data_IF_228428791205
#
_entry.id   IF_228428791205
#
_cell.length_a   1.000
_cell.length_b   1.000
_cell.length_c   1.000
_cell.angle_alpha   90.00
_cell.angle_beta   90.00
_cell.angle_gamma   90.00
#
_symmetry.space_group_name_H-M   'P 1'
#
loop_
_entity.id
_entity.type
_entity.pdbx_description
1 polymer ?
#
# COMPACT_ATOMS: atom_id res chain seq x y z
N UNK A 1 9.25 -9.11 -9.84
CA UNK A 1 8.31 -9.15 -11.04
C UNK A 1 6.65 -8.96 -10.11
N UNK A 2 5.97 -6.93 -10.55
CA UNK A 2 5.42 -7.19 -9.99
C UNK A 2 3.97 -8.02 -10.56
N UNK A 3 3.00 -8.42 -9.88
CA UNK A 3 1.60 -8.84 -10.08
C UNK A 3 0.56 -8.32 -9.00
N UNK A 4 -0.67 -8.71 -9.72
CA UNK A 4 -1.83 -8.08 -9.35
C UNK A 4 -2.42 -9.20 -8.92
N UNK A 5 -3.23 -8.83 -7.97
CA UNK A 5 -4.68 -9.36 -7.33
C UNK A 5 -5.94 -9.30 -8.50
N UNK A 6 -6.90 -9.87 -8.97
CA UNK A 6 -7.86 -9.33 -9.22
C UNK A 6 -8.60 -8.12 -8.97
N UNK A 7 -8.47 -8.09 -7.69
CA UNK A 7 -9.00 -6.97 -6.76
C UNK A 7 -8.23 -5.73 -6.96
N UNK A 8 -6.54 -5.96 -6.84
CA UNK A 8 -5.42 -4.59 -7.09
C UNK A 8 -5.41 -4.46 -8.48
N UNK A 9 -5.40 -5.15 -9.60
CA UNK A 9 -5.60 -4.95 -11.19
C UNK A 9 -7.00 -4.29 -11.00
N UNK A 10 -8.16 -4.74 -10.39
CA UNK A 10 -9.43 -3.31 -10.57
C UNK A 10 -9.06 -2.07 -10.41
N UNK A 11 -8.93 -1.84 -9.24
CA UNK A 11 -8.56 -0.91 -8.22
C UNK A 11 -7.41 0.52 -9.18
N UNK A 12 -6.70 -0.43 -9.20
CA UNK A 12 -5.41 0.41 -10.33
C UNK A 12 -6.00 1.14 -11.65
N UNK A 13 -6.62 0.31 -12.55
CA UNK A 13 -7.35 0.71 -13.56
C UNK A 13 -8.68 1.47 -13.67
N UNK A 14 -8.91 1.59 -12.43
CA UNK A 14 -10.15 2.46 -12.06
C UNK A 14 -10.56 3.72 -11.63
N UNK A 15 -8.86 3.93 -10.92
CA UNK A 15 -8.31 5.10 -10.30
C UNK A 15 -7.37 5.41 -11.16
N UNK A 16 -6.85 5.43 -12.51
CA UNK A 16 -6.23 5.48 -13.50
C UNK A 16 -4.59 5.78 -12.96
N UNK A 17 -4.47 4.58 -11.60
CA UNK A 17 -3.04 4.24 -11.00
C UNK A 17 -1.77 3.37 -11.59
N UNK A 18 -0.98 4.38 -12.12
CA UNK A 18 0.09 3.51 -13.02
C UNK A 18 0.86 2.69 -12.25
N UNK A 19 1.38 1.52 -13.05
CA UNK A 19 2.34 0.64 -12.56
C UNK A 19 3.06 1.19 -11.58
N UNK A 20 4.04 2.48 -12.37
CA UNK A 20 5.37 2.71 -12.23
C UNK A 20 5.33 4.02 -10.88
N UNK A 21 4.03 4.53 -10.32
CA UNK A 21 3.25 4.81 -8.71
C UNK A 21 3.54 3.75 -8.11
N UNK A 22 2.88 2.97 -8.54
CA UNK A 22 3.00 1.61 -7.16
C UNK A 22 4.15 1.29 -7.22
N UNK A 23 5.08 1.16 -8.10
CA UNK A 23 6.69 0.70 -7.80
C UNK A 23 7.24 1.95 -7.14
N UNK A 24 7.22 2.67 -7.25
CA UNK A 24 7.52 4.02 -6.58
C UNK A 24 7.19 4.06 -5.16
N UNK A 25 6.05 3.89 -4.74
CA UNK A 25 5.21 3.62 -3.47
C UNK A 25 5.77 2.84 -2.53
N UNK A 26 6.27 1.27 -2.90
CA UNK A 26 7.21 0.40 -2.83
C UNK A 26 8.37 0.41 -2.60
N UNK A 27 8.78 0.84 -3.42
CA UNK A 27 10.44 1.18 -2.98
C UNK A 27 11.08 2.08 -2.49
N UNK A 28 9.91 3.31 -2.49
CA UNK A 28 10.26 4.94 -1.58
C UNK A 28 9.28 5.32 -1.03
N UNK A 29 8.61 4.30 0.44
CA UNK A 29 7.43 4.97 0.65
C UNK A 29 7.87 5.92 1.68
N UNK A 30 6.88 6.93 2.13
CA UNK A 30 6.69 8.09 2.81
C UNK A 30 6.53 6.90 4.16
N UNK A 31 5.41 6.16 4.34
CA UNK A 31 5.13 5.04 5.33
C UNK A 31 5.28 3.91 5.14
N UNK A 32 5.67 3.13 6.13
CA UNK A 32 5.53 1.42 5.55
C UNK A 32 5.15 0.82 7.06
N UNK A 33 4.41 -0.36 6.75
CA UNK A 33 3.74 -0.85 8.12
C UNK A 33 3.65 -2.50 7.69
N UNK A 34 3.95 -3.36 8.49
CA UNK A 34 3.66 -4.59 8.31
C UNK A 34 1.80 -5.22 9.16
N UNK A 35 1.15 -5.23 8.08
CA UNK A 35 0.00 -5.83 8.78
C UNK A 35 -0.26 -7.62 9.52
N UNK A 36 -0.19 -7.63 10.88
CA UNK A 36 -0.26 -8.70 11.12
C UNK A 36 -1.63 -9.38 11.09
N UNK A 37 -2.60 -9.51 11.02
CA UNK A 37 -3.79 -9.78 10.38
C UNK A 37 -3.68 -10.43 9.00
N UNK A 38 -3.03 -10.07 8.50
CA UNK A 38 -3.03 -10.60 6.82
C UNK A 38 -1.55 -10.82 6.16
N UNK A 39 -0.21 -10.81 6.95
CA UNK A 39 0.70 -10.89 6.73
C UNK A 39 1.48 -9.81 5.37
N UNK A 40 0.60 -8.95 5.05
CA UNK A 40 0.73 -7.71 3.82
C UNK A 40 1.49 -7.08 4.24
N UNK A 41 2.35 -6.22 3.66
CA UNK A 41 3.21 -4.69 3.83
C UNK A 41 1.63 -3.83 2.90
N UNK A 42 1.97 -2.62 4.15
CA UNK A 42 0.76 -1.51 3.84
C UNK A 42 2.26 -0.32 3.71
N UNK A 43 2.25 0.17 2.25
CA UNK A 43 2.93 1.44 1.96
C UNK A 43 2.17 2.55 1.65
N UNK A 44 2.53 3.89 2.02
CA UNK A 44 1.92 5.08 1.55
C UNK A 44 3.03 6.04 1.05
N UNK A 45 2.94 6.72 -0.17
CA UNK A 45 4.14 7.69 -0.91
C UNK A 45 2.81 8.83 -0.79
N UNK A 46 3.46 10.13 -0.37
CA UNK A 46 3.09 11.27 -0.17
C UNK A 46 2.83 11.95 -1.70
N UNK A 47 1.41 12.04 -2.07
CA UNK A 47 1.20 12.68 -3.33
C UNK A 47 0.60 14.03 -3.14
N UNK A 48 1.61 15.21 -3.13
CA UNK A 48 0.99 16.53 -2.79
C UNK A 48 0.02 16.19 -1.47
N UNK A 49 -0.76 17.06 -1.49
CA UNK A 49 -2.16 16.84 -0.27
C UNK A 49 -2.53 15.47 -0.15
N UNK A 50 -2.41 13.95 -0.67
CA UNK A 50 -3.02 13.01 -0.92
C UNK A 50 -1.98 12.03 0.16
N UNK A 51 -2.02 10.65 -0.22
CA UNK A 51 -1.42 9.21 -0.48
C UNK A 51 -1.81 8.36 -1.05
N UNK A 52 -0.81 7.94 -1.51
CA UNK A 52 -0.87 6.47 -2.49
C UNK A 52 -0.93 5.72 -1.48
N UNK A 53 -1.91 5.08 -0.94
CA UNK A 53 -1.84 3.92 -0.33
C UNK A 53 -1.00 2.40 -1.38
N UNK A 54 -0.37 1.50 -1.04
CA UNK A 54 -0.31 0.47 -1.86
C UNK A 54 -0.64 -0.69 -0.30
N UNK A 55 -1.45 -1.61 -0.64
CA UNK A 55 -0.92 -3.53 -0.38
C UNK A 55 -0.37 -4.13 -1.07
N UNK A 56 0.65 -4.38 -0.71
CA UNK A 56 0.67 -5.50 -0.97
C UNK A 56 1.96 -7.02 -0.22
N UNK A 57 1.65 -8.50 -0.75
CA UNK A 57 2.58 -9.78 -0.36
C UNK A 57 3.75 -9.67 -1.18
N UNK A 58 4.65 -9.84 -0.19
CA UNK A 58 6.32 -10.65 -1.17
C UNK A 58 6.31 -12.18 -0.64
N UNK A 59 6.45 -12.69 -2.11
CA UNK A 59 6.42 -14.29 -1.94
C UNK A 59 8.00 -14.45 -2.64
N UNK A 60 9.24 -14.71 -2.44
CA UNK A 60 10.26 -14.82 -2.99
C UNK A 60 10.85 -13.37 -3.69
N UNK A 61 10.69 -13.49 -5.06
CA UNK A 61 11.40 -12.42 -5.93
C UNK A 61 10.18 -11.86 -6.50
N UNK A 62 9.11 -12.00 -6.40
CA UNK A 62 7.58 -11.22 -6.48
C UNK A 62 6.72 -10.34 -5.49
N UNK A 63 6.37 -9.69 -6.19
CA UNK A 63 5.69 -8.24 -5.11
C UNK A 63 4.51 -8.70 -6.14
N UNK A 64 3.16 -9.15 -4.90
CA UNK A 64 1.73 -8.97 -5.49
C UNK A 64 0.90 -7.80 -5.15
N UNK A 65 0.39 -7.14 -5.63
CA UNK A 65 -0.45 -6.34 -5.45
C UNK A 65 -1.74 -6.30 -4.99
N UNK A 66 -1.95 -6.21 -4.05
CA UNK A 66 -3.30 -6.93 -3.15
C UNK A 66 -4.54 -5.85 -3.30
N UNK A 67 -4.42 -4.38 -3.51
CA UNK A 67 -5.17 -3.55 -3.05
C UNK A 67 -4.23 -2.35 -3.63
N UNK A 68 -4.42 -0.72 -4.21
CA UNK A 68 -4.03 0.34 -4.00
C UNK A 68 -5.32 1.27 -4.27
N UNK A 69 -5.14 2.31 -3.75
CA UNK A 69 -5.90 3.33 -4.11
C UNK A 69 -5.61 4.93 -3.26
N UNK A 70 -5.71 5.85 -3.70
CA UNK A 70 -5.18 7.56 -3.26
C UNK A 70 -6.60 8.14 -2.33
N UNK A 71 -5.70 8.27 -1.03
CA UNK A 71 -6.55 9.22 0.14
C UNK A 71 -6.05 10.16 0.72
N UNK A 72 -7.21 11.10 1.02
CA UNK A 72 -6.07 12.45 1.92
C UNK A 72 -6.64 12.42 3.75
N UNK A 73 -7.07 11.08 3.86
CA UNK A 73 -7.15 10.77 5.41
C UNK A 73 -5.90 9.66 5.35
N UNK A 74 -4.80 9.31 5.21
CA UNK A 74 -3.40 8.65 5.36
C UNK A 74 -3.58 8.25 6.66
N UNK A 75 -3.27 9.82 7.69
CA UNK A 75 -2.97 9.76 8.97
C UNK A 75 -4.47 9.36 9.67
N UNK A 76 -5.39 9.59 9.60
CA UNK A 76 -6.85 8.76 10.68
C UNK A 76 -6.84 7.12 10.11
N UNK A 77 -6.26 6.71 8.95
CA UNK A 77 -6.16 5.27 8.65
C UNK A 77 -5.10 4.39 9.24
N UNK A 78 -3.89 5.22 9.86
CA UNK A 78 -2.88 5.02 10.49
C UNK A 78 -2.89 4.67 11.63
N UNK A 79 -3.73 5.98 12.55
CA UNK A 79 -3.87 5.91 13.71
C UNK A 79 -5.02 5.01 14.59
N UNK A 80 -5.81 5.02 13.65
CA UNK A 80 -6.93 3.59 13.88
C UNK A 80 -6.17 2.41 13.86
N UNK A 81 -5.35 2.15 12.89
CA UNK A 81 -4.49 0.81 12.55
C UNK A 81 -3.53 0.57 13.75
N UNK A 82 -2.52 1.23 14.14
CA UNK A 82 -2.10 1.76 15.33
C UNK A 82 -2.85 1.17 16.82
N UNK A 83 -3.69 2.30 16.85
CA UNK A 83 -4.06 1.72 18.22
C UNK A 83 -5.23 0.56 18.21
N UNK A 84 -5.37 -0.16 17.25
CA UNK A 84 -5.34 -1.49 17.17
C UNK A 84 -4.23 -2.94 17.47
N UNK A 85 -3.79 -2.31 17.47
CA UNK A 85 -1.96 -3.03 17.61
C UNK A 85 -2.31 -4.17 15.86
N UNK A 86 -2.49 -3.36 14.99
CA UNK A 86 -3.11 -4.47 14.39
C UNK A 86 -1.91 -4.27 13.05
N UNK A 87 -1.53 -3.13 12.60
CA UNK A 87 -0.18 -2.62 12.25
C UNK A 87 1.35 -2.26 12.82
N UNK A 88 2.23 -2.94 12.44
CA UNK A 88 3.87 -2.34 12.87
C UNK A 88 4.22 -1.74 12.13
N UNK A 89 5.02 -0.45 12.49
CA UNK A 89 5.80 0.12 11.49
C UNK A 89 6.94 -0.17 11.40
N UNK A 90 7.47 -0.22 10.03
CA UNK A 90 9.09 -0.82 10.08
C UNK A 90 9.79 0.24 8.81
N UNK A 91 9.03 1.59 8.49
CA UNK A 91 9.54 3.34 7.62
C UNK A 91 8.89 4.07 8.50
#
# INVERSE_FOLDING_TARGET
MLKYTKHGKRRAVERGISEDMILEAILEPTYAYYDLSTGATVVFKKLDEKHLLVVYSREEDEVKVITTFITSVAQELIDRKLKSSVWVRVK
#
